data_IF_241399187737
#
_entry.id   IF_241399187737
#
_cell.length_a   1.000
_cell.length_b   1.000
_cell.length_c   1.000
_cell.angle_alpha   90.00
_cell.angle_beta   90.00
_cell.angle_gamma   90.00
#
_symmetry.space_group_name_H-M   'P 1'
#
loop_
_entity.id
_entity.type
_entity.pdbx_description
1 polymer ?
#
# COMPACT_ATOMS: atom_id res chain seq x y z
N UNK A 1 -9.96 0.09 -20.34
CA UNK A 1 -8.79 -0.51 -20.18
C UNK A 1 -8.00 -0.11 -18.47
N UNK A 2 -7.69 -0.86 -17.63
CA UNK A 2 -6.74 -1.06 -16.94
C UNK A 2 -5.06 -1.33 -16.62
N UNK A 3 -4.04 -0.21 -15.97
CA UNK A 3 -2.90 -0.83 -16.35
C UNK A 3 -2.22 -0.99 -14.66
N UNK A 4 -1.37 -1.47 -14.61
CA UNK A 4 -0.53 -1.90 -13.51
C UNK A 4 -0.07 -1.29 -12.93
N UNK A 5 0.07 -0.75 -11.56
CA UNK A 5 1.11 0.28 -11.09
C UNK A 5 1.48 -0.08 -9.60
N UNK A 6 0.61 0.21 -8.89
CA UNK A 6 1.33 -0.68 -7.33
C UNK A 6 1.15 -2.69 -7.20
N UNK A 7 1.97 -3.06 -6.77
CA UNK A 7 1.98 -4.52 -6.00
C UNK A 7 2.24 -5.03 -4.76
N UNK A 8 1.24 -4.50 -3.97
CA UNK A 8 1.44 -5.27 -2.37
C UNK A 8 1.38 -6.56 -2.10
N UNK A 9 2.88 -6.93 -1.51
CA UNK A 9 2.92 -8.85 -1.37
C UNK A 9 3.07 -8.67 0.41
N UNK A 10 2.23 -9.34 0.98
CA UNK A 10 1.32 -9.35 2.44
C UNK A 10 2.73 -9.68 3.03
N UNK A 11 2.98 -9.59 4.00
CA UNK A 11 4.37 -10.44 4.75
C UNK A 11 3.60 -10.43 6.26
N UNK A 12 4.38 -11.97 6.85
CA UNK A 12 4.55 -11.77 8.38
C UNK A 12 5.85 -11.87 8.51
N UNK A 13 6.06 -10.96 9.89
CA UNK A 13 7.55 -10.57 10.37
C UNK A 13 7.45 -10.63 11.74
N UNK A 14 8.07 -11.41 12.14
CA UNK A 14 8.18 -11.41 13.84
C UNK A 14 6.79 -11.58 14.44
N UNK A 15 5.70 -12.49 13.90
CA UNK A 15 4.46 -12.82 14.00
C UNK A 15 3.20 -11.85 13.87
N UNK A 16 4.00 -10.57 13.78
CA UNK A 16 3.17 -9.78 13.52
C UNK A 16 2.85 -9.83 11.86
N UNK A 17 1.82 -9.86 11.49
CA UNK A 17 1.01 -9.89 10.12
C UNK A 17 0.41 -8.85 9.33
N UNK A 18 0.88 -7.21 10.05
CA UNK A 18 0.55 -6.07 10.03
C UNK A 18 1.14 -5.48 8.66
N UNK A 19 2.55 -6.51 8.12
CA UNK A 19 3.26 -5.90 7.56
C UNK A 19 3.24 -6.19 5.58
N UNK A 20 3.99 -5.75 4.74
CA UNK A 20 3.84 -6.02 3.32
C UNK A 20 4.80 -5.05 2.87
N UNK A 21 5.33 -5.60 1.15
CA UNK A 21 6.32 -5.22 0.63
C UNK A 21 5.46 -4.25 -0.77
N UNK A 22 5.56 -3.14 -0.95
CA UNK A 22 5.23 -2.57 -2.39
C UNK A 22 6.23 -2.27 -3.29
N UNK A 23 6.08 -2.87 -4.53
CA UNK A 23 6.53 -2.56 -5.19
C UNK A 23 6.03 -1.56 -6.55
N UNK A 24 6.59 -0.90 -7.14
CA UNK A 24 6.00 0.21 -7.92
C UNK A 24 6.72 -0.16 -9.33
N UNK A 25 5.97 0.10 -10.52
CA UNK A 25 5.63 0.46 -12.16
C UNK A 25 6.72 0.78 -12.30
N UNK A 26 7.78 0.89 -13.05
CA UNK A 26 8.64 1.87 -13.62
C UNK A 26 8.17 2.43 -15.12
N UNK A 27 8.92 3.23 -15.70
CA UNK A 27 8.72 3.59 -17.53
C UNK A 27 8.61 2.31 -18.33
N UNK A 28 9.53 1.09 -17.84
CA UNK A 28 9.86 -0.31 -18.91
C UNK A 28 9.09 -1.19 -18.22
N UNK A 29 8.03 -1.07 -17.44
CA UNK A 29 7.17 -2.11 -17.08
C UNK A 29 7.37 -2.73 -16.16
N UNK A 30 8.69 -2.84 -15.26
CA UNK A 30 9.46 -3.78 -14.81
C UNK A 30 8.89 -3.01 -13.24
N UNK A 31 9.45 -3.93 -12.47
CA UNK A 31 8.55 -3.76 -10.78
C UNK A 31 10.10 -3.28 -9.98
N UNK A 32 10.05 -2.49 -8.98
CA UNK A 32 11.06 -2.27 -8.41
C UNK A 32 10.72 -1.92 -6.93
N UNK A 33 11.07 -2.71 -5.61
CA UNK A 33 10.78 -2.94 -4.28
C UNK A 33 10.90 -0.77 -3.96
N UNK A 34 9.84 -0.07 -3.37
CA UNK A 34 9.81 1.17 -3.31
C UNK A 34 10.04 0.99 -1.66
N UNK A 35 9.07 0.23 -0.78
CA UNK A 35 9.07 0.24 0.56
C UNK A 35 8.49 -0.98 0.92
N UNK A 36 8.52 -1.02 2.57
CA UNK A 36 7.22 -1.52 3.20
C UNK A 36 6.12 -0.78 3.44
N UNK A 37 5.26 -1.46 3.55
CA UNK A 37 4.21 -0.96 4.11
C UNK A 37 3.28 -1.69 5.36
N UNK A 38 2.53 -0.78 6.50
CA UNK A 38 1.66 -1.20 7.27
C UNK A 38 0.78 -0.96 6.90
N UNK A 39 -0.41 -1.69 7.40
CA UNK A 39 -2.06 -2.34 7.77
C UNK A 39 -2.34 -3.13 8.57
N UNK A 40 -3.15 -2.53 9.46
CA UNK A 40 -4.40 -3.40 10.40
C UNK A 40 -4.95 -4.55 10.08
N UNK A 41 -4.72 -6.07 10.92
CA UNK A 41 -4.87 -7.07 10.06
C UNK A 41 -6.65 -7.03 10.01
N UNK A 42 -6.84 -8.19 9.32
CA UNK A 42 -8.30 -8.80 9.08
C UNK A 42 -8.77 -8.71 10.21
N UNK A 43 -9.63 -8.14 11.14
CA UNK A 43 -10.43 -8.58 12.47
C UNK A 43 -12.21 -8.55 11.81
N UNK A 44 -12.46 -9.19 12.40
CA UNK A 44 -14.15 -9.76 13.12
C UNK A 44 -14.70 -9.17 13.98
N UNK A 45 -16.11 -8.83 14.30
CA UNK A 45 -16.54 -9.18 15.29
C UNK A 45 -16.82 -10.88 16.03
N UNK A 46 -16.25 -10.97 17.14
CA UNK A 46 -16.34 -12.33 18.01
C UNK A 46 -17.57 -12.72 18.72
N UNK A 47 -18.69 -12.15 18.53
CA UNK A 47 -19.51 -12.12 19.08
C UNK A 47 -20.73 -11.07 18.66
N UNK A 48 -22.11 -11.20 19.03
CA UNK A 48 -23.31 -10.54 18.82
C UNK A 48 -23.51 -10.34 17.41
N UNK A 49 -24.66 -9.81 17.23
CA UNK A 49 -25.60 -9.97 16.16
C UNK A 49 -24.37 -9.69 14.32
N UNK A 50 -23.30 -9.27 15.03
CA UNK A 50 -22.34 -9.04 13.44
C UNK A 50 -20.93 -10.09 13.52
N UNK A 51 -21.49 -11.05 14.74
CA UNK A 51 -20.32 -12.40 14.61
C UNK A 51 -19.58 -12.67 13.04
N UNK A 52 -18.22 -12.37 12.96
CA UNK A 52 -17.92 -12.99 11.56
C UNK A 52 -17.80 -12.00 10.28
N UNK A 53 -18.15 -11.08 10.92
CA UNK A 53 -18.43 -10.05 10.19
C UNK A 53 -17.27 -8.83 10.00
N UNK A 54 -16.48 -8.20 8.93
CA UNK A 54 -15.33 -7.58 9.31
C UNK A 54 -16.02 -6.50 10.27
N UNK A 55 -14.87 -6.03 10.96
CA UNK A 55 -14.91 -4.58 11.52
C UNK A 55 -14.76 -3.56 10.72
N UNK A 56 -15.51 -3.04 9.95
CA UNK A 56 -15.31 -2.16 8.95
C UNK A 56 -14.59 -1.28 9.04
N UNK A 57 -14.31 -0.30 10.26
CA UNK A 57 -13.63 0.50 10.59
C UNK A 57 -11.94 0.21 10.79
N UNK A 58 -11.50 -1.10 11.04
CA UNK A 58 -9.85 -0.95 11.25
C UNK A 58 -9.50 -2.47 10.07
N UNK A 59 -10.30 -2.66 9.63
CA UNK A 59 -9.23 -4.19 9.04
C UNK A 59 -9.00 -4.05 7.86
N UNK A 60 -7.72 -4.22 7.35
CA UNK A 60 -7.13 -4.42 5.99
C UNK A 60 -8.30 -4.82 5.26
N UNK A 61 -8.01 -4.91 3.57
CA UNK A 61 -8.86 -5.22 2.44
C UNK A 61 -8.39 -6.70 2.43
N UNK A 62 -9.39 -7.13 1.48
CA UNK A 62 -8.87 -8.71 0.91
C UNK A 62 -7.33 -8.85 -0.29
N UNK A 63 -6.99 -9.79 -0.16
CA UNK A 63 -6.41 -9.87 -1.57
C UNK A 63 -7.07 -9.84 -2.70
N UNK A 64 -6.35 -9.64 -3.71
CA UNK A 64 -6.99 -9.21 -4.85
C UNK A 64 -6.25 -7.64 -5.85
N UNK A 65 -7.21 -7.12 -7.07
CA UNK A 65 -6.94 -5.89 -7.63
C UNK A 65 -7.70 -5.18 -7.61
N UNK A 66 -7.81 -3.93 -7.74
CA UNK A 66 -8.22 -3.02 -7.00
C UNK A 66 -7.81 -1.40 -8.30
N UNK A 67 -8.57 -1.06 -8.79
CA UNK A 67 -8.29 0.36 -9.16
C UNK A 67 -8.14 0.99 -8.37
N UNK A 68 -7.53 2.17 -8.68
CA UNK A 68 -6.85 3.45 -7.57
C UNK A 68 -7.18 4.79 -8.40
N UNK A 69 -8.18 5.40 -7.24
CA UNK A 69 -8.37 6.58 -8.09
C UNK A 69 -7.33 8.12 -6.56
N UNK A 70 -6.59 8.93 -7.48
CA UNK A 70 -5.47 9.90 -7.09
C UNK A 70 -7.19 10.97 -6.20
N UNK A 71 -6.10 11.21 -5.35
CA UNK A 71 -7.39 12.37 -4.20
C UNK A 71 -6.55 13.69 -3.91
N UNK A 72 -7.14 14.72 -4.52
CA UNK A 72 -6.47 16.26 -3.85
C UNK A 72 -5.90 16.44 -3.20
N UNK A 73 -4.35 17.12 -3.77
CA UNK A 73 -3.81 17.62 -2.10
C UNK A 73 -4.36 18.76 -1.32
N UNK A 74 -4.96 18.51 -0.34
CA UNK A 74 -5.66 18.74 0.74
C UNK A 74 -4.28 18.92 1.46
N UNK A 75 -4.68 19.66 3.17
CA UNK A 75 -4.48 19.66 4.48
C UNK A 75 -3.67 18.19 4.43
N UNK A 76 -4.32 16.84 3.87
CA UNK A 76 -4.03 15.87 4.04
C UNK A 76 -3.22 15.05 3.28
N UNK A 77 -2.50 15.48 2.47
CA UNK A 77 -1.68 15.34 1.26
C UNK A 77 -2.82 14.52 0.20
N UNK A 78 -2.02 14.40 -1.14
CA UNK A 78 -1.95 13.78 -1.98
C UNK A 78 -1.89 12.20 -1.38
N UNK A 79 -3.37 11.19 -1.90
CA UNK A 79 -3.31 10.19 -1.43
C UNK A 79 -4.42 9.14 -3.14
N UNK A 80 -4.01 7.82 -2.89
CA UNK A 80 -4.73 6.69 -4.10
C UNK A 80 -6.08 6.43 -2.90
N UNK A 81 -6.88 6.17 -3.41
CA UNK A 81 -8.62 5.84 -2.86
C UNK A 81 -8.36 4.19 -3.71
N UNK A 82 -8.77 3.13 -3.13
CA UNK A 82 -8.86 1.82 -3.85
C UNK A 82 -10.38 1.96 -4.17
N UNK A 83 -11.13 1.56 -5.25
CA UNK A 83 -12.29 1.60 -5.79
C UNK A 83 -12.57 0.05 -5.24
N UNK A 84 -13.97 -0.24 -4.79
CA UNK A 84 -14.92 -1.46 -5.53
C UNK A 84 -14.56 -2.36 -4.39
N UNK A 85 -13.95 -2.00 -3.35
CA UNK A 85 -13.02 -3.32 -2.04
C UNK A 85 -14.35 -4.03 -1.74
N UNK A 86 -15.43 -3.78 -1.64
CA UNK A 86 -16.70 -4.42 -1.38
C UNK A 86 -17.14 -4.49 -0.09
N UNK A 87 -16.08 -4.44 0.99
CA UNK A 87 -16.56 -4.45 2.34
C UNK A 87 -16.89 -2.97 2.94
N UNK A 88 -15.71 -1.64 2.18
CA UNK A 88 -15.82 -0.28 2.42
C UNK A 88 -15.42 0.75 1.62
N UNK A 89 -16.05 1.88 1.65
CA UNK A 89 -15.14 2.93 0.81
C UNK A 89 -14.04 3.95 1.64
N UNK A 90 -13.42 5.05 1.03
CA UNK A 90 -11.96 5.36 1.40
C UNK A 90 -10.93 5.00 1.82
N UNK A 91 -10.70 3.31 1.74
CA UNK A 91 -9.24 2.89 1.66
C UNK A 91 -8.20 3.68 1.22
N UNK A 92 -7.19 3.98 1.61
CA UNK A 92 -5.96 5.16 0.89
C UNK A 92 -4.86 4.37 1.58
N UNK A 93 -3.98 4.47 0.54
CA UNK A 93 -2.45 4.27 0.44
C UNK A 93 -2.46 6.07 0.46
N UNK A 94 -1.96 7.02 2.00
CA UNK A 94 -1.91 7.47 1.81
C UNK A 94 -0.79 8.03 3.20
N UNK A 95 0.45 8.67 3.60
CA UNK A 95 1.35 9.82 4.34
C UNK A 95 1.14 9.21 5.76
N UNK A 96 2.17 9.40 6.45
CA UNK A 96 1.60 9.22 7.89
C UNK A 96 1.32 11.47 8.04
N UNK A 97 0.40 11.09 9.21
CA UNK A 97 -0.22 12.48 10.02
C UNK A 97 -1.09 11.85 11.19
N UNK A 98 -0.92 13.19 12.00
CA UNK A 98 -1.23 13.09 13.25
C UNK A 98 -2.80 12.49 13.22
N UNK A 99 -3.68 12.98 12.35
CA UNK A 99 -5.24 13.28 12.16
C UNK A 99 -5.61 11.82 11.83
N UNK A 100 -4.34 11.20 10.69
CA UNK A 100 -4.96 9.94 9.78
C UNK A 100 -4.54 9.08 10.55
N UNK A 101 -5.75 7.87 10.69
CA UNK A 101 -5.53 6.78 11.08
C UNK A 101 -5.04 5.70 9.72
N UNK A 102 -4.62 4.30 10.62
CA UNK A 102 -4.30 3.45 9.43
C UNK A 102 -4.97 2.38 9.61
N UNK A 103 -6.29 2.66 9.95
CA UNK A 103 -7.52 1.71 10.08
C UNK A 103 -8.05 1.25 8.87
N UNK A 104 -7.52 0.19 8.37
CA UNK A 104 -7.52 -0.67 7.37
C UNK A 104 -7.18 0.17 5.98
N UNK A 105 -6.46 1.33 5.96
CA UNK A 105 -5.78 1.80 5.12
C UNK A 105 -4.25 1.18 4.83
N UNK A 106 -3.56 1.29 4.23
CA UNK A 106 -2.09 1.29 3.58
C UNK A 106 -1.04 2.13 3.96
N UNK A 107 -0.22 1.93 4.73
CA UNK A 107 1.05 3.34 5.50
C UNK A 107 1.67 2.88 4.43
N UNK A 108 2.46 3.33 3.49
CA UNK A 108 3.71 3.50 3.03
C UNK A 108 4.78 3.98 3.80
N UNK A 109 5.70 2.91 5.01
CA UNK A 109 6.81 2.87 5.63
C UNK A 109 8.29 2.50 5.15
N UNK A 110 8.75 3.46 5.81
CA UNK A 110 10.40 3.18 5.05
C UNK A 110 11.24 1.74 6.06
N UNK A 111 11.97 0.79 5.55
CA UNK A 111 13.17 0.91 6.18
C UNK A 111 14.03 -0.40 4.86
N UNK A 112 14.76 -0.49 4.49
CA UNK A 112 15.34 -1.73 3.57
C UNK A 112 15.37 -2.95 4.24
N UNK A 113 15.30 -3.10 5.60
CA UNK A 113 15.07 -4.20 6.48
C UNK A 113 14.10 -3.98 7.54
N UNK A 114 13.48 -4.83 7.80
CA UNK A 114 12.30 -5.05 9.05
C UNK A 114 13.69 -5.58 10.00
N UNK A 115 13.67 -3.94 10.76
CA UNK A 115 14.51 -4.39 12.20
C UNK A 115 13.98 -4.12 13.00
N UNK A 116 12.73 -3.31 13.17
CA UNK A 116 11.65 -2.98 14.47
C UNK A 116 10.07 -3.38 14.03
N UNK A 117 9.28 -3.88 14.95
CA UNK A 117 7.89 -4.42 14.77
C UNK A 117 6.91 -3.41 15.44
N UNK A 118 7.54 -2.42 15.88
CA UNK A 118 6.57 -0.86 16.51
C UNK A 118 6.48 0.10 15.52
N UNK A 119 5.55 0.37 14.94
CA UNK A 119 5.76 2.15 14.36
C UNK A 119 4.65 2.73 15.41
N UNK A 120 5.50 4.01 16.27
CA UNK A 120 4.99 4.44 17.00
C UNK A 120 3.74 5.64 16.01
N UNK A 121 2.71 5.64 16.52
CA UNK A 121 1.61 7.20 16.28
C UNK A 121 2.47 8.30 16.49
N UNK A 122 2.41 9.31 15.69
CA UNK A 122 3.24 10.65 15.33
C UNK A 122 4.72 10.15 15.74
N UNK A 123 5.37 9.54 14.96
CA UNK A 123 6.49 9.44 14.98
C UNK A 123 7.38 10.44 14.09
N UNK A 124 7.77 11.36 14.29
CA UNK A 124 8.15 12.09 13.13
C UNK A 124 8.85 12.04 11.81
N UNK A 125 9.79 10.96 12.20
CA UNK A 125 10.95 10.08 11.09
C UNK A 125 9.69 9.57 10.31
N UNK A 126 8.78 8.52 10.71
CA UNK A 126 7.32 8.16 10.01
C UNK A 126 6.85 8.77 8.98
N UNK A 127 6.74 10.42 9.57
CA UNK A 127 6.07 11.03 8.92
C UNK A 127 6.19 11.85 7.83
N UNK A 128 8.35 12.02 8.08
CA UNK A 128 8.35 12.79 6.83
C UNK A 128 8.85 12.02 5.89
N UNK A 129 9.41 10.41 6.07
CA UNK A 129 9.54 9.41 5.12
C UNK A 129 8.53 8.71 4.44
N UNK A 130 7.31 8.73 5.24
CA UNK A 130 6.36 8.35 4.47
C UNK A 130 5.64 9.38 3.30
N UNK A 131 5.93 10.93 3.72
CA UNK A 131 5.29 12.03 3.06
C UNK A 131 6.56 12.26 1.49
N UNK A 132 7.85 11.85 1.79
CA UNK A 132 8.51 11.14 0.61
C UNK A 132 8.55 10.10 -0.08
N UNK A 133 7.58 9.29 0.49
CA UNK A 133 7.18 7.82 -0.12
C UNK A 133 6.00 8.24 -1.09
N UNK A 134 5.00 9.10 -0.94
CA UNK A 134 3.86 9.35 -1.68
C UNK A 134 4.30 10.66 -2.26
N UNK A 135 5.52 11.41 -2.59
CA UNK A 135 6.05 12.30 -3.58
C UNK A 135 6.15 11.70 -4.33
N UNK A 136 7.00 10.38 -4.44
CA UNK A 136 8.00 9.50 -5.06
C UNK A 136 6.43 8.68 -6.04
N UNK A 137 5.62 8.49 -5.42
CA UNK A 137 4.35 7.59 -5.73
C UNK A 137 3.53 8.55 -6.58
N UNK A 138 3.35 9.80 -6.05
CA UNK A 138 3.00 10.60 -7.17
C UNK A 138 3.34 10.90 -9.07
N UNK A 139 4.62 10.89 -8.25
CA UNK A 139 5.93 11.18 -9.27
C UNK A 139 5.68 10.14 -10.37
N UNK A 140 5.73 8.85 -10.14
CA UNK A 140 5.68 7.89 -10.54
C UNK A 140 4.44 7.56 -11.27
N UNK A 141 2.72 7.94 -10.73
CA UNK A 141 1.78 8.00 -11.26
C UNK A 141 1.67 9.25 -12.20
N UNK A 142 2.17 10.34 -11.87
CA UNK A 142 2.00 11.15 -13.32
C UNK A 142 2.36 10.92 -14.16
N UNK A 143 4.28 10.40 -14.07
CA UNK A 143 5.02 10.01 -15.46
C UNK A 143 4.06 8.68 -16.30
N UNK A 144 3.43 7.41 -15.10
CA UNK A 144 3.25 6.54 -16.26
C UNK A 144 1.70 6.34 -16.74
N UNK A 145 0.92 7.49 -16.42
CA UNK A 145 -0.83 8.18 -16.46
C UNK A 145 -0.27 8.64 -17.82
N UNK A 146 0.79 9.13 -18.22
CA UNK A 146 1.03 9.74 -19.62
C UNK A 146 1.04 8.89 -20.56
N UNK A 147 0.10 8.69 -21.58
CA UNK A 147 0.24 7.50 -22.89
C UNK A 147 -1.37 6.12 -22.24
N UNK A 148 -1.37 6.07 -20.94
CA UNK A 148 -2.23 5.43 -20.84
C UNK A 148 -4.20 5.76 -20.59
N UNK A 149 -4.79 4.83 -21.19
CA UNK A 149 -6.22 5.09 -21.15
C UNK A 149 -6.50 4.38 -19.71
N UNK A 150 -7.85 4.74 -19.20
CA UNK A 150 -8.56 4.37 -18.09
C UNK A 150 -7.71 4.03 -16.65
N UNK A 151 -7.99 3.06 -15.59
CA UNK A 151 -7.64 3.42 -14.52
C UNK A 151 -6.41 2.68 -14.18
N UNK A 152 -5.16 3.19 -13.22
CA UNK A 152 -3.97 2.51 -12.21
C UNK A 152 -4.93 1.56 -11.10
N UNK A 153 -4.12 0.19 -11.55
CA UNK A 153 -4.46 -0.54 -10.71
C UNK A 153 -3.23 -0.34 -9.90
N UNK A 154 -4.00 -1.60 -8.46
CA UNK A 154 -3.19 -1.74 -7.01
C UNK A 154 -3.46 -3.43 -7.09
N UNK A 155 -2.55 -4.30 -6.99
CA UNK A 155 -2.53 -5.81 -6.71
C UNK A 155 -2.13 -5.75 -5.52
N UNK A 156 -3.08 -6.69 -4.48
CA UNK A 156 -2.78 -7.19 -3.42
C UNK A 156 -2.67 -8.84 -3.52
N UNK A 157 -1.26 -9.36 -2.79
CA UNK A 157 -0.73 -10.42 -2.95
C UNK A 157 -0.42 -11.16 -2.18
N UNK A 158 -0.49 -12.76 -2.31
CA UNK A 158 0.97 -13.22 -1.51
C UNK A 158 2.38 -13.19 -1.62
N UNK A 159 2.52 -13.20 -2.90
CA UNK A 159 3.40 -13.28 -4.20
C UNK A 159 3.71 -12.47 -4.92
N UNK A 160 5.66 -12.15 -4.89
CA UNK A 160 6.05 -11.56 -5.22
C UNK A 160 5.30 -11.11 -6.97
N UNK A 161 5.18 -9.96 -7.65
CA UNK A 161 4.90 -9.79 -9.37
C UNK A 161 6.01 -10.47 -9.97
N UNK A 162 5.45 -10.56 -11.18
CA UNK A 162 6.12 -11.14 -12.39
C UNK A 162 6.98 -10.35 -13.19
N UNK A 163 8.04 -10.31 -13.03
CA UNK A 163 9.44 -9.94 -13.27
C UNK A 163 9.46 -8.17 -12.52
N UNK A 164 10.17 -8.79 -11.16
CA UNK A 164 11.03 -7.77 -10.43
C UNK A 164 12.34 -7.84 -10.79
N UNK A 165 12.53 -6.69 -10.86
CA UNK A 165 13.85 -6.30 -11.08
C UNK A 165 14.56 -6.03 -10.23
N UNK A 166 15.58 -7.03 -9.50
CA UNK A 166 16.11 -7.31 -8.16
C UNK A 166 17.19 -6.99 -8.41
N UNK A 167 17.95 -5.72 -7.72
CA UNK A 167 19.35 -5.25 -8.25
C UNK A 167 20.58 -6.74 -7.76
N UNK A 168 21.06 -6.77 -8.68
CA UNK A 168 21.94 -7.84 -8.04
C UNK A 168 21.83 -9.59 -9.13
N UNK A 169 20.54 -9.41 -8.58
CA UNK A 169 20.12 -11.52 -9.59
C UNK A 169 20.63 -11.93 -10.81
N UNK A 170 21.62 -10.74 -11.36
CA UNK A 170 21.99 -11.12 -13.08
C UNK A 170 23.49 -11.34 -13.21
N UNK A 171 24.11 -12.11 -11.67
CA UNK A 171 25.09 -12.48 -11.41
C UNK A 171 25.77 -13.81 -11.40
N UNK A 172 24.77 -14.93 -11.47
CA UNK A 172 24.79 -16.25 -11.62
C UNK A 172 23.98 -16.93 -12.54
N UNK A 173 23.73 -16.36 -13.65
CA UNK A 173 23.37 -16.78 -14.75
C UNK A 173 24.40 -17.78 -16.02
#
# INVERSE_FOLDING_TARGET
MSWNFIHVVRRTFQSDDNWGEMFIQNTQGQWEKLCFTYELPWDTFSSGPHTGKSKNNHSRVKIGDYNVKPRADGPKGWRLELQNTGHRSNIQIHRAHKSMFIQGCMLPVSFNNLSTNALNKGDPLIQIQSTTLMTKIKNRYDLLKTGKTGDATLTISATLPAKVNIPGANKYA
#
